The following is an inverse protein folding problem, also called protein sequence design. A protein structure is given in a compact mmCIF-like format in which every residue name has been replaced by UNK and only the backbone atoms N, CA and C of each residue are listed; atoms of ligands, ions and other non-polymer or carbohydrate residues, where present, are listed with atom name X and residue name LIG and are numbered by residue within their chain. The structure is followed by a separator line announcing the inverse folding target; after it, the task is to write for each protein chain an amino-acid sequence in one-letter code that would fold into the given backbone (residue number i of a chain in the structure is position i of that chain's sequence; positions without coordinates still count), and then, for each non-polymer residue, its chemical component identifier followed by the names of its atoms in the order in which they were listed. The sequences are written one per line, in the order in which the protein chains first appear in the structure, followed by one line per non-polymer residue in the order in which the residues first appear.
data_IF_126788506455
#
_entry.id   IF_126788506455
#
_cell.length_a   1.000
_cell.length_b   1.000
_cell.length_c   1.000
_cell.angle_alpha   90.00
_cell.angle_beta   90.00
_cell.angle_gamma   90.00
#
_symmetry.space_group_name_H-M   'P 1'
#
loop_
_entity.id
_entity.type
_entity.pdbx_description
1 polymer ?
#
# COMPACT_ATOMS: atom_id res chain seq x y z
N UNK A 1 -43.92 -15.29 66.53
CA UNK A 1 -43.87 -14.02 65.81
C UNK A 1 -42.67 -14.25 64.60
N UNK A 2 -42.35 -14.78 63.54
CA UNK A 2 -41.70 -14.92 62.55
C UNK A 2 -41.87 -15.59 61.10
N UNK A 3 -42.60 -16.25 61.63
CA UNK A 3 -43.31 -17.02 60.40
C UNK A 3 -44.45 -16.22 59.58
N UNK A 4 -45.05 -15.50 59.82
CA UNK A 4 -46.07 -14.61 59.41
C UNK A 4 -45.55 -13.52 58.34
N UNK A 5 -44.44 -12.90 58.73
CA UNK A 5 -43.47 -12.08 58.51
C UNK A 5 -43.18 -12.38 56.67
N UNK A 6 -42.77 -13.57 56.74
CA UNK A 6 -41.85 -14.16 55.15
C UNK A 6 -43.23 -14.45 54.41
N UNK A 7 -44.18 -15.07 54.71
CA UNK A 7 -45.25 -14.76 53.60
C UNK A 7 -46.12 -13.64 53.27
N UNK A 8 -45.90 -12.61 54.19
CA UNK A 8 -46.58 -11.44 53.83
C UNK A 8 -45.56 -11.08 52.57
N UNK A 9 -44.01 -10.97 52.34
CA UNK A 9 -42.85 -10.38 52.14
C UNK A 9 -43.16 -10.89 50.42
N UNK A 10 -43.25 -12.77 50.64
CA UNK A 10 -43.12 -13.49 49.46
C UNK A 10 -44.48 -12.98 48.40
N UNK A 11 -45.88 -12.85 49.13
CA UNK A 11 -46.56 -12.28 48.09
C UNK A 11 -46.32 -10.96 47.60
N UNK A 12 -45.70 -10.34 48.33
CA UNK A 12 -45.90 -8.79 47.93
C UNK A 12 -44.09 -8.73 46.62
N UNK A 13 -43.17 -9.97 46.72
CA UNK A 13 -42.34 -9.95 45.44
C UNK A 13 -42.98 -10.92 44.32
N UNK A 14 -43.75 -12.03 44.56
CA UNK A 14 -44.85 -12.03 43.80
C UNK A 14 -46.17 -11.49 43.03
N UNK A 15 -46.40 -10.56 43.66
CA UNK A 15 -47.40 -9.34 42.95
C UNK A 15 -46.36 -8.52 42.19
N UNK A 16 -45.17 -8.27 43.39
CA UNK A 16 -44.48 -6.88 42.36
C UNK A 16 -43.71 -7.76 40.94
N UNK A 17 -43.43 -9.05 40.87
CA UNK A 17 -43.63 -9.77 39.68
C UNK A 17 -44.61 -9.31 38.74
N UNK A 18 -45.59 -9.87 39.38
CA UNK A 18 -46.79 -10.28 38.40
C UNK A 18 -47.14 -8.72 38.01
N UNK A 19 -47.51 -7.92 38.32
CA UNK A 19 -47.33 -6.38 37.66
C UNK A 19 -46.26 -5.69 36.89
N UNK A 20 -44.82 -6.15 36.97
CA UNK A 20 -44.42 -5.66 36.27
C UNK A 20 -44.18 -6.83 34.63
N UNK A 21 -44.75 -7.88 34.85
CA UNK A 21 -44.98 -8.93 33.84
C UNK A 21 -46.34 -7.99 32.68
N UNK A 22 -47.26 -7.34 33.00
CA UNK A 22 -48.50 -6.85 32.44
C UNK A 22 -47.95 -5.59 31.68
N UNK A 23 -46.54 -4.87 31.62
CA UNK A 23 -46.42 -3.43 30.73
C UNK A 23 -45.91 -4.63 29.43
N UNK A 24 -46.82 -4.79 28.40
CA UNK A 24 -46.79 -4.48 26.93
C UNK A 24 -46.14 -2.64 26.81
N UNK A 25 -45.57 -3.00 26.63
CA UNK A 25 -44.33 -1.42 25.70
C UNK A 25 -45.09 -1.88 24.50
N UNK A 26 -46.24 -1.18 24.57
CA UNK A 26 -47.13 -0.72 22.78
C UNK A 26 -45.86 0.18 22.27
N UNK A 27 -45.02 -0.58 21.37
CA UNK A 27 -44.38 -0.61 20.30
C UNK A 27 -45.06 0.73 19.16
N UNK A 28 -45.07 2.05 19.21
CA UNK A 28 -45.32 3.30 18.66
C UNK A 28 -45.31 2.58 17.01
N UNK A 29 -46.38 2.64 16.32
CA UNK A 29 -46.49 2.22 14.78
C UNK A 29 -45.91 3.64 14.47
N UNK A 30 -44.51 3.60 14.01
CA UNK A 30 -43.93 4.79 13.01
C UNK A 30 -44.72 4.99 11.80
N UNK A 31 -45.31 5.68 11.32
CA UNK A 31 -46.45 6.30 10.04
C UNK A 31 -45.15 6.53 9.37
N UNK A 32 -45.29 5.84 7.96
CA UNK A 32 -44.09 6.44 7.31
C UNK A 32 -44.69 8.21 6.53
N UNK A 33 -44.23 9.24 6.54
CA UNK A 33 -44.75 10.31 6.10
C UNK A 33 -45.63 10.01 4.85
N UNK A 34 -46.46 11.20 4.35
CA UNK A 34 -47.07 10.76 2.85
C UNK A 34 -46.28 11.58 1.84
N UNK A 35 -44.97 12.05 2.38
CA UNK A 35 -44.06 12.96 1.32
C UNK A 35 -43.36 11.73 0.86
N UNK A 36 -43.19 10.53 1.36
CA UNK A 36 -42.34 9.84 1.06
C UNK A 36 -42.92 8.98 -0.69
N UNK A 37 -42.17 9.55 -2.14
CA UNK A 37 -42.47 9.42 -3.16
C UNK A 37 -41.62 7.87 -3.51
N UNK A 38 -41.07 7.15 -2.68
CA UNK A 38 -40.88 6.03 -2.79
C UNK A 38 -40.76 4.99 -1.39
N UNK A 39 -41.67 5.41 -0.79
CA UNK A 39 -41.64 4.82 0.49
C UNK A 39 -41.05 4.95 1.64
N UNK A 40 -41.01 4.35 2.62
CA UNK A 40 -40.26 4.63 3.81
C UNK A 40 -39.03 2.80 3.79
N UNK A 41 -37.93 3.39 4.94
CA UNK A 41 -37.61 2.05 5.59
C UNK A 41 -38.28 1.22 6.41
N UNK A 42 -38.14 0.21 6.42
CA UNK A 42 -39.23 -0.36 7.42
C UNK A 42 -39.18 -0.22 9.14
N UNK A 43 -39.94 0.46 9.99
CA UNK A 43 -39.89 0.82 11.20
C UNK A 43 -38.77 2.34 11.43
N UNK A 44 -39.14 3.01 10.68
CA UNK A 44 -38.33 4.61 10.65
C UNK A 44 -39.29 5.60 9.95
N UNK A 45 -38.94 6.95 10.20
CA UNK A 45 -39.41 8.09 9.43
C UNK A 45 -39.39 8.25 8.14
N UNK A 46 -38.10 7.87 8.00
CA UNK A 46 -37.25 7.89 6.62
C UNK A 46 -37.66 7.47 5.47
N UNK A 47 -37.77 8.36 4.53
CA UNK A 47 -37.88 7.51 3.08
C UNK A 47 -36.73 7.18 2.73
N UNK A 48 -36.95 6.11 1.67
CA UNK A 48 -36.21 5.40 0.81
C UNK A 48 -35.75 6.43 -0.46
N UNK A 49 -34.47 6.66 -0.74
CA UNK A 49 -33.60 7.57 -1.95
C UNK A 49 -34.43 6.65 -3.18
N UNK A 50 -34.28 7.48 -3.84
CA UNK A 50 -35.25 6.89 -5.16
C UNK A 50 -34.14 5.59 -5.85
N UNK A 51 -34.76 5.02 -6.26
CA UNK A 51 -34.40 3.75 -6.82
C UNK A 51 -32.87 4.35 -8.02
N UNK A 52 -31.53 3.93 -8.24
CA UNK A 52 -31.29 4.57 -8.98
C UNK A 52 -31.77 4.20 -10.62
N UNK A 53 -31.58 5.52 -11.18
CA UNK A 53 -32.47 5.42 -12.27
C UNK A 53 -31.54 4.65 -13.57
N UNK A 54 -32.47 3.45 -13.73
CA UNK A 54 -31.88 2.55 -14.77
C UNK A 54 -31.56 3.12 -16.40
N UNK A 55 -30.17 2.53 -16.40
CA UNK A 55 -29.54 2.88 -17.71
C UNK A 55 -30.45 2.62 -18.67
N UNK A 56 -31.22 3.43 -19.68
CA UNK A 56 -31.65 3.19 -21.49
C UNK A 56 -30.75 2.06 -21.95
N UNK A 57 -31.46 1.37 -22.49
CA UNK A 57 -31.19 0.08 -23.52
C UNK A 57 -30.74 0.72 -24.67
N UNK A 58 -30.15 1.92 -24.79
CA UNK A 58 -29.45 2.15 -26.03
C UNK A 58 -28.19 2.84 -25.54
N UNK A 59 -28.15 3.02 -24.17
CA UNK A 59 -26.45 3.41 -24.61
C UNK A 59 -25.51 2.06 -24.50
N UNK A 60 -24.61 1.84 -25.61
CA UNK A 60 -23.67 0.83 -26.15
C UNK A 60 -22.44 0.65 -25.19
N UNK A 61 -22.39 1.36 -24.05
CA UNK A 61 -21.41 1.83 -23.21
C UNK A 61 -21.22 2.09 -21.96
N UNK A 62 -22.17 2.10 -21.34
CA UNK A 62 -22.85 2.18 -20.42
C UNK A 62 -22.99 3.52 -19.99
N UNK A 63 -23.82 3.90 -18.24
CA UNK A 63 -24.09 5.52 -17.99
C UNK A 63 -22.78 5.52 -16.64
N UNK A 64 -22.71 6.64 -16.73
CA UNK A 64 -22.51 7.33 -14.66
C UNK A 64 -24.03 7.13 -13.86
N UNK A 65 -23.36 7.04 -12.18
CA UNK A 65 -24.49 7.17 -11.63
C UNK A 65 -24.79 8.35 -11.94
N UNK A 66 -26.25 8.55 -11.52
CA UNK A 66 -27.25 9.74 -11.42
C UNK A 66 -27.03 10.26 -12.55
N UNK A 67 -26.64 10.17 -14.00
CA UNK A 67 -26.65 11.01 -14.82
C UNK A 67 -27.85 9.89 -15.93
N UNK A 68 -28.59 11.07 -17.38
CA UNK A 68 -29.33 10.82 -18.05
C UNK A 68 -28.57 10.61 -19.70
N UNK A 69 -27.07 10.98 -19.28
CA UNK A 69 -26.81 11.77 -20.56
C UNK A 69 -25.75 10.46 -20.43
N UNK A 70 -25.87 10.01 -22.12
CA UNK A 70 -24.44 8.84 -22.79
C UNK A 70 -23.74 10.11 -23.35
N UNK A 71 -22.44 10.45 -22.75
CA UNK A 71 -21.34 11.15 -23.19
C UNK A 71 -20.72 9.97 -24.15
N UNK A 72 -19.66 10.04 -25.05
CA UNK A 72 -18.72 9.10 -24.92
C UNK A 72 -18.12 9.27 -24.01
N UNK A 73 -17.96 7.87 -23.08
CA UNK A 73 -17.20 7.54 -21.95
C UNK A 73 -15.58 8.03 -22.15
N UNK A 74 -15.28 9.35 -21.42
CA UNK A 74 -13.87 9.33 -20.86
C UNK A 74 -13.03 7.77 -21.37
N UNK A 75 -12.80 7.59 -22.60
CA UNK A 75 -12.33 6.47 -22.83
C UNK A 75 -10.40 6.30 -21.86
N UNK A 76 -10.75 5.89 -21.18
CA UNK A 76 -9.09 5.62 -20.46
C UNK A 76 -7.75 5.55 -21.43
N UNK A 77 -6.81 6.68 -21.60
CA UNK A 77 -6.47 7.18 -22.48
C UNK A 77 -5.50 5.63 -22.45
N UNK A 78 -5.01 4.84 -24.03
CA UNK A 78 -4.92 3.65 -24.15
C UNK A 78 -3.29 3.84 -23.88
N UNK A 79 -2.84 2.69 -22.35
CA UNK A 79 -1.63 3.26 -22.07
C UNK A 79 -0.71 2.40 -23.00
N UNK A 80 0.38 3.16 -23.10
CA UNK A 80 1.56 2.72 -23.63
C UNK A 80 2.11 0.94 -23.01
N UNK A 81 2.32 0.22 -23.98
CA UNK A 81 2.64 -1.26 -23.66
C UNK A 81 4.02 -1.44 -23.48
N UNK A 82 4.60 -1.57 -22.70
CA UNK A 82 5.95 -2.27 -23.09
C UNK A 82 6.08 -4.03 -23.25
N UNK A 83 6.49 -4.14 -24.22
CA UNK A 83 6.81 -5.47 -24.66
C UNK A 83 8.20 -5.86 -24.73
N UNK A 84 8.68 -5.18 -24.49
CA UNK A 84 10.51 -5.26 -24.77
C UNK A 84 11.59 -4.41 -23.78
N UNK A 85 12.34 -4.77 -23.16
CA UNK A 85 13.28 -3.60 -22.77
C UNK A 85 13.79 -2.44 -23.42
N UNK A 86 13.75 -1.33 -22.99
CA UNK A 86 14.42 0.07 -23.55
C UNK A 86 14.05 0.89 -22.85
N UNK A 87 14.24 1.84 -23.56
CA UNK A 87 13.87 3.63 -23.16
C UNK A 87 12.36 3.44 -22.89
N UNK A 88 12.25 4.22 -21.74
CA UNK A 88 10.83 4.57 -21.54
C UNK A 88 10.81 6.40 -20.99
N UNK A 89 10.07 6.82 -22.28
CA UNK A 89 10.50 8.31 -22.28
C UNK A 89 8.73 8.66 -21.74
N UNK A 90 7.97 8.07 -21.35
CA UNK A 90 6.33 8.11 -21.00
C UNK A 90 5.54 7.23 -20.27
N UNK A 91 4.86 7.49 -19.25
CA UNK A 91 4.00 6.47 -18.62
C UNK A 91 3.68 5.36 -19.51
N UNK A 92 4.02 4.05 -18.89
CA UNK A 92 3.44 2.76 -19.49
C UNK A 92 3.53 1.78 -18.61
N UNK A 93 2.93 0.28 -19.10
CA UNK A 93 2.68 -0.45 -18.27
C UNK A 93 3.07 -1.66 -18.94
N UNK A 94 3.96 -2.91 -18.50
CA UNK A 94 4.33 -4.07 -18.90
C UNK A 94 3.21 -4.46 -19.51
N UNK A 95 3.40 -5.39 -20.63
CA UNK A 95 2.21 -6.09 -21.75
C UNK A 95 2.18 -7.85 -21.57
N UNK A 96 4.09 -7.89 -20.89
CA UNK A 96 4.73 -9.41 -20.93
C UNK A 96 5.99 -9.19 -19.23
N UNK A 97 6.14 -10.33 -19.59
CA UNK A 97 7.74 -10.40 -19.03
C UNK A 97 8.47 -10.09 -19.63
N UNK A 98 9.83 -9.32 -19.21
CA UNK A 98 10.77 -9.23 -19.92
C UNK A 98 12.03 -9.87 -19.43
N UNK A 99 13.14 -9.78 -20.38
CA UNK A 99 14.33 -10.56 -20.00
C UNK A 99 15.73 -9.83 -20.64
N UNK A 100 16.39 -9.53 -20.37
CA UNK A 100 18.02 -8.70 -20.62
C UNK A 100 19.10 -9.20 -19.73
N UNK A 101 20.08 -9.41 -20.47
CA UNK A 101 21.24 -9.36 -19.55
C UNK A 101 21.79 -8.07 -19.38
N UNK A 102 21.81 -7.35 -20.03
CA UNK A 102 22.31 -5.84 -19.82
C UNK A 102 21.04 -5.07 -19.56
N UNK A 103 20.98 -3.89 -18.78
CA UNK A 103 19.87 -3.00 -17.74
C UNK A 103 18.73 -3.07 -18.81
N UNK A 104 17.66 -3.47 -18.38
CA UNK A 104 16.27 -3.71 -19.19
C UNK A 104 15.42 -2.16 -19.45
N UNK A 105 14.70 -1.46 -17.80
CA UNK A 105 14.27 -0.30 -18.32
C UNK A 105 15.18 1.14 -17.89
N UNK A 106 15.74 1.62 -19.08
CA UNK A 106 15.89 3.23 -18.91
C UNK A 106 14.76 4.18 -18.38
N UNK A 107 14.58 4.83 -17.85
CA UNK A 107 13.88 6.05 -17.82
C UNK A 107 14.92 7.88 -17.71
N UNK A 108 14.25 7.92 -18.94
CA UNK A 108 15.13 9.10 -19.37
C UNK A 108 13.92 10.30 -19.63
N UNK A 109 12.81 10.63 -19.07
CA UNK A 109 11.92 11.78 -18.67
C UNK A 109 11.53 11.32 -17.53
N UNK A 110 11.46 13.06 -16.84
CA UNK A 110 10.26 13.50 -15.99
C UNK A 110 9.30 12.83 -15.82
N UNK A 111 8.20 12.69 -15.12
CA UNK A 111 6.73 12.75 -14.91
C UNK A 111 6.53 11.41 -15.37
N UNK A 112 6.93 10.36 -15.12
CA UNK A 112 6.95 8.57 -15.49
C UNK A 112 6.58 7.94 -15.02
N UNK A 113 5.12 7.52 -15.22
CA UNK A 113 4.54 6.09 -13.95
C UNK A 113 4.58 4.80 -15.11
N UNK A 114 5.60 3.84 -14.15
CA UNK A 114 5.86 2.26 -15.01
C UNK A 114 5.00 1.58 -13.61
N UNK A 115 4.08 0.66 -14.17
CA UNK A 115 3.14 0.16 -13.81
C UNK A 115 3.72 -1.48 -14.03
N UNK A 116 4.41 -2.60 -13.62
CA UNK A 116 4.66 -4.00 -13.85
C UNK A 116 3.70 -4.49 -14.04
N UNK A 117 2.53 -4.82 -13.43
CA UNK A 117 1.49 -5.62 -13.75
C UNK A 117 2.13 -6.87 -12.81
N UNK A 118 3.13 -6.80 -11.93
CA UNK A 118 3.37 -7.84 -11.43
C UNK A 118 3.90 -8.63 -12.62
N UNK A 119 4.27 -8.59 -13.36
CA UNK A 119 4.92 -9.02 -14.58
C UNK A 119 6.68 -9.05 -14.22
N UNK A 120 7.06 -10.25 -14.22
CA UNK A 120 8.84 -10.15 -14.12
C UNK A 120 9.79 -9.59 -15.20
N UNK A 121 10.81 -8.64 -14.72
CA UNK A 121 11.79 -8.27 -14.93
C UNK A 121 12.54 -9.21 -14.53
N UNK A 122 13.34 -10.41 -15.74
CA UNK A 122 14.51 -11.06 -15.30
C UNK A 122 15.73 -10.68 -16.32
N UNK A 123 17.07 -10.55 -15.40
CA UNK A 123 18.33 -10.71 -15.91
C UNK A 123 19.15 -11.60 -15.75
N UNK A 124 20.15 -11.99 -15.99
CA UNK A 124 21.55 -13.16 -15.96
C UNK A 124 22.09 -12.83 -15.17
N UNK A 125 22.53 -11.97 -13.91
CA UNK A 125 23.20 -11.45 -12.81
C UNK A 125 24.57 -10.59 -13.68
N UNK A 126 24.67 -10.51 -14.41
CA UNK A 126 25.95 -9.63 -15.27
C UNK A 126 25.47 -8.55 -14.26
N UNK A 127 27.06 -7.82 -13.80
CA UNK A 127 28.05 -6.98 -13.21
C UNK A 127 27.18 -5.40 -13.24
N UNK A 128 27.60 -4.18 -13.16
CA UNK A 128 26.69 -3.45 -13.73
C UNK A 128 25.19 -3.35 -14.49
N UNK A 129 24.21 -3.93 -14.02
CA UNK A 129 23.22 -4.17 -14.65
C UNK A 129 22.17 -3.92 -13.82
N UNK A 130 20.77 -3.19 -14.66
CA UNK A 130 19.77 -2.67 -13.58
C UNK A 130 18.20 -2.86 -14.09
N UNK A 131 18.33 -3.91 -13.17
CA UNK A 131 16.22 -4.18 -13.78
C UNK A 131 15.31 -2.81 -14.26
N UNK A 132 15.10 -1.78 -13.29
CA UNK A 132 15.08 -0.80 -13.72
C UNK A 132 16.14 0.51 -13.18
N UNK A 133 16.64 1.03 -14.20
CA UNK A 133 17.12 2.80 -13.98
C UNK A 133 16.60 3.96 -14.45
N UNK A 134 16.37 4.93 -12.70
CA UNK A 134 16.49 6.00 -12.97
C UNK A 134 17.39 7.06 -12.46
N UNK A 135 18.59 7.56 -13.74
CA UNK A 135 19.16 8.51 -13.56
C UNK A 135 18.85 10.13 -13.70
N UNK A 136 18.92 11.17 -13.36
CA UNK A 136 18.86 12.19 -13.23
C UNK A 136 17.04 12.88 -13.52
N UNK A 137 16.06 12.10 -12.92
CA UNK A 137 14.94 12.50 -13.24
C UNK A 137 14.26 13.10 -11.96
N UNK A 138 12.98 13.06 -12.33
CA UNK A 138 12.29 13.67 -11.17
C UNK A 138 10.97 13.46 -11.49
N UNK A 139 9.82 13.35 -10.15
CA UNK A 139 8.57 12.84 -10.30
C UNK A 139 8.42 11.25 -11.26
N UNK A 140 8.93 10.48 -10.89
CA UNK A 140 8.93 9.06 -11.37
C UNK A 140 8.27 7.93 -10.52
N UNK A 141 7.21 7.43 -10.78
CA UNK A 141 6.71 6.14 -9.79
C UNK A 141 7.10 4.72 -10.85
N UNK A 142 7.48 3.83 -9.98
CA UNK A 142 7.51 2.58 -10.41
C UNK A 142 7.05 1.67 -9.22
N UNK A 143 5.70 1.00 -10.16
CA UNK A 143 4.99 0.14 -9.59
C UNK A 143 4.52 -1.43 -9.95
N UNK A 144 4.22 -2.24 -8.81
CA UNK A 144 4.01 -3.56 -8.86
C UNK A 144 4.86 -4.58 -9.42
N UNK A 145 6.56 -4.28 -9.52
CA UNK A 145 7.19 -4.89 -10.50
C UNK A 145 7.85 -5.65 -9.58
N UNK A 146 7.92 -7.18 -10.14
CA UNK A 146 9.02 -8.14 -9.93
C UNK A 146 10.07 -7.85 -10.28
N UNK A 147 11.15 -7.96 -9.79
CA UNK A 147 12.98 -7.43 -10.37
C UNK A 147 13.72 -8.84 -9.89
N UNK A 148 14.14 -9.39 -11.04
CA UNK A 148 15.45 -10.05 -10.06
C UNK A 148 16.40 -10.78 -11.15
N UNK A 149 18.08 -10.70 -10.50
CA UNK A 149 18.97 -11.28 -11.07
C UNK A 149 19.52 -10.07 -12.02
N UNK A 150 19.42 -8.83 -11.36
CA UNK A 150 20.43 -7.70 -12.14
C UNK A 150 21.61 -7.57 -10.84
N UNK A 151 22.90 -6.47 -11.22
CA UNK A 151 23.65 -5.81 -10.46
C UNK A 151 22.69 -5.34 -8.91
N UNK A 152 21.91 -4.43 -9.74
CA UNK A 152 20.69 -4.17 -8.77
C UNK A 152 19.20 -3.90 -9.50
N UNK A 153 18.24 -4.67 -8.31
CA UNK A 153 17.15 -4.68 -8.88
C UNK A 153 16.55 -3.50 -9.66
N UNK A 154 16.23 -2.52 -9.06
CA UNK A 154 16.26 -1.18 -8.92
C UNK A 154 17.02 -0.04 -8.70
N UNK A 155 17.57 0.70 -9.84
CA UNK A 155 18.53 1.52 -9.21
C UNK A 155 18.23 3.21 -9.72
N UNK A 156 18.80 4.39 -8.27
CA UNK A 156 18.06 5.40 -8.91
C UNK A 156 19.23 5.90 -8.43
N UNK A 157 19.60 7.05 -9.55
CA UNK A 157 20.56 7.98 -8.49
C UNK A 157 20.29 9.53 -9.35
N UNK A 158 21.15 10.76 -8.51
CA UNK A 158 20.90 12.07 -8.79
C UNK A 158 19.11 12.06 -9.13
N UNK A 159 18.40 11.76 -8.72
CA UNK A 159 17.22 11.86 -9.14
C UNK A 159 15.79 12.74 -7.68
N UNK A 160 14.91 13.31 -8.10
CA UNK A 160 13.95 13.63 -7.03
C UNK A 160 12.56 12.92 -6.79
N UNK A 161 11.62 12.84 -6.05
CA UNK A 161 10.23 12.61 -5.91
C UNK A 161 10.21 11.15 -6.44
N UNK A 162 10.82 10.49 -5.90
CA UNK A 162 10.66 9.18 -7.12
C UNK A 162 9.75 8.31 -6.10
N UNK A 163 8.60 7.54 -6.10
CA UNK A 163 8.01 6.57 -5.47
C UNK A 163 8.28 4.87 -6.07
N UNK A 164 8.81 4.24 -5.32
CA UNK A 164 9.10 3.05 -6.07
C UNK A 164 8.12 1.97 -4.71
N UNK A 165 7.18 1.56 -5.43
CA UNK A 165 5.49 1.54 -4.37
C UNK A 165 5.35 -0.66 -4.99
N UNK A 166 5.24 -1.18 -3.84
CA UNK A 166 5.07 -2.69 -4.29
C UNK A 166 5.55 -3.76 -5.46
N UNK A 167 7.38 -3.46 -4.72
CA UNK A 167 8.27 -3.90 -5.45
C UNK A 167 8.50 -5.49 -4.63
N UNK A 168 8.80 -6.28 -5.48
CA UNK A 168 9.58 -7.53 -5.25
C UNK A 168 10.65 -7.60 -6.11
N UNK A 169 11.94 -7.54 -5.05
CA UNK A 169 13.01 -7.53 -5.60
C UNK A 169 14.03 -8.33 -5.24
N UNK A 170 14.60 -9.62 -6.14
CA UNK A 170 15.01 -10.88 -5.37
C UNK A 170 16.31 -11.08 -6.05
N UNK A 171 17.50 -12.09 -5.37
CA UNK A 171 18.44 -12.55 -5.88
C UNK A 171 19.61 -11.91 -7.34
N UNK A 172 19.24 -10.16 -6.73
CA UNK A 172 20.18 -9.44 -7.27
C UNK A 172 21.57 -9.60 -7.20
N UNK A 173 22.27 -9.38 -7.58
CA UNK A 173 24.16 -9.36 -7.11
C UNK A 173 24.78 -8.27 -6.38
N UNK A 174 24.24 -7.75 -6.18
CA UNK A 174 24.25 -6.48 -5.58
C UNK A 174 23.10 -6.12 -4.49
N UNK A 175 22.06 -5.36 -4.81
CA UNK A 175 21.05 -5.17 -4.19
C UNK A 175 19.92 -4.90 -4.84
N UNK A 176 18.91 -5.26 -3.88
CA UNK A 176 17.39 -5.16 -4.46
C UNK A 176 17.09 -3.97 -5.07
N UNK A 177 17.26 -2.87 -4.03
CA UNK A 177 17.08 -1.42 -4.25
C UNK A 177 18.29 -0.50 -4.15
N UNK A 178 19.06 0.01 -4.60
CA UNK A 178 20.18 0.65 -4.76
C UNK A 178 19.85 2.48 -4.74
N UNK A 179 19.73 3.45 -4.01
CA UNK A 179 19.43 5.03 -3.74
C UNK A 179 20.86 5.74 -3.85
N UNK A 180 21.11 6.54 -4.85
CA UNK A 180 22.23 7.22 -4.17
C UNK A 180 21.76 8.80 -5.11
N UNK A 181 22.76 9.75 -4.13
CA UNK A 181 22.28 11.04 -4.32
C UNK A 181 20.79 11.82 -5.05
N UNK A 182 19.75 10.77 -4.35
CA UNK A 182 18.57 11.09 -4.58
C UNK A 182 17.57 11.92 -3.30
N UNK A 183 17.14 12.68 -4.06
CA UNK A 183 16.10 12.81 -2.36
C UNK A 183 14.36 12.99 -2.60
N UNK A 184 13.61 13.46 -1.64
CA UNK A 184 11.93 13.07 -1.97
C UNK A 184 11.89 11.80 -2.26
N UNK A 185 12.65 10.71 -1.73
CA UNK A 185 12.07 8.97 -1.96
C UNK A 185 11.15 8.38 -1.48
N UNK A 186 10.24 8.26 -1.68
CA UNK A 186 9.27 6.86 -1.19
C UNK A 186 9.38 5.81 -1.52
N UNK A 187 9.58 4.83 -0.85
CA UNK A 187 9.54 3.40 -0.60
C UNK A 187 8.49 2.51 0.07
N UNK A 188 7.77 1.83 -0.27
CA UNK A 188 6.42 1.73 0.25
C UNK A 188 5.93 0.34 -0.44
N UNK A 189 5.63 -0.78 0.79
CA UNK A 189 5.35 -2.06 0.43
C UNK A 189 5.90 -2.89 -0.35
N UNK A 190 7.49 -2.56 -0.39
CA UNK A 190 8.81 -3.11 -0.63
C UNK A 190 9.08 -4.31 -0.09
N UNK A 191 9.23 -5.74 -0.87
CA UNK A 191 9.96 -7.06 -0.20
C UNK A 191 10.98 -7.27 -1.12
N UNK A 192 12.25 -7.21 -0.47
CA UNK A 192 13.55 -7.19 -0.95
C UNK A 192 14.20 -8.70 -0.01
N UNK A 193 14.70 -9.07 -1.00
CA UNK A 193 14.61 -10.42 -0.52
C UNK A 193 15.85 -11.57 -1.28
N UNK A 194 16.83 -12.22 -0.37
CA UNK A 194 18.03 -13.26 -1.13
C UNK A 194 18.98 -11.66 -2.24
N UNK A 195 18.82 -11.24 -2.27
CA UNK A 195 20.00 -10.14 -2.89
C UNK A 195 21.07 -10.32 -1.77
N UNK A 196 22.57 -10.24 -3.08
CA UNK A 196 23.90 -10.66 -2.49
C UNK A 196 24.69 -10.11 -1.63
N UNK A 197 23.83 -8.61 -1.39
CA UNK A 197 24.89 -7.30 -0.39
C UNK A 197 23.60 -6.84 0.59
N UNK A 198 22.86 -6.36 -0.31
CA UNK A 198 21.78 -6.01 0.15
C UNK A 198 20.57 -5.97 -0.13
N UNK A 199 19.49 -5.74 0.80
CA UNK A 199 17.86 -5.23 0.39
C UNK A 199 17.65 -4.18 -0.06
N UNK A 200 17.87 -3.10 0.56
CA UNK A 200 17.39 -1.44 0.16
C UNK A 200 19.00 -1.27 0.51
N UNK A 201 19.77 -0.48 -0.44
CA UNK A 201 20.94 0.83 -0.01
C UNK A 201 20.56 2.18 -0.35
N UNK A 202 20.66 3.21 0.46
CA UNK A 202 20.27 4.51 0.29
C UNK A 202 21.74 4.94 1.01
N UNK A 203 22.53 5.85 -0.13
CA UNK A 203 23.69 6.79 0.10
C UNK A 203 23.01 8.82 -0.07
N UNK A 204 23.89 9.05 0.51
CA UNK A 204 23.69 10.63 -0.05
C UNK A 204 22.37 11.50 -0.05
N UNK A 205 21.26 10.97 0.28
CA UNK A 205 20.15 10.64 -0.05
C UNK A 205 19.35 11.37 1.24
N UNK A 206 18.58 12.28 0.74
CA UNK A 206 17.73 12.93 2.00
C UNK A 206 16.06 13.00 1.98
N UNK A 207 15.27 13.29 3.02
CA UNK A 207 13.74 13.29 2.97
C UNK A 207 13.70 11.58 1.93
N UNK A 208 13.91 10.52 2.93
CA UNK A 208 13.45 9.28 2.64
C UNK A 208 12.36 8.68 3.01
N UNK A 209 11.28 8.05 2.24
CA UNK A 209 10.34 7.78 3.46
C UNK A 209 10.59 5.84 3.33
N UNK A 210 10.46 5.25 4.11
CA UNK A 210 10.78 3.42 4.30
C UNK A 210 9.31 3.16 4.87
N UNK A 211 8.50 2.68 4.26
CA UNK A 211 6.89 2.64 5.02
C UNK A 211 6.61 1.38 4.79
N UNK A 212 6.44 0.41 5.58
CA UNK A 212 5.71 -1.49 5.37
C UNK A 212 6.44 -2.38 4.42
N UNK A 213 7.70 -2.21 4.48
CA UNK A 213 8.94 -3.02 3.84
C UNK A 213 9.01 -4.13 4.49
N UNK A 214 9.34 -5.16 3.77
CA UNK A 214 9.44 -6.20 4.15
C UNK A 214 11.40 -6.80 3.61
N UNK A 215 12.12 -6.53 4.31
CA UNK A 215 13.80 -7.07 3.92
C UNK A 215 14.05 -8.02 4.54
N UNK A 216 14.39 -9.52 3.72
CA UNK A 216 14.25 -10.45 4.39
C UNK A 216 15.72 -11.55 3.95
N UNK A 217 16.84 -11.88 4.25
CA UNK A 217 17.48 -13.15 4.06
C UNK A 217 18.84 -12.37 2.95
N UNK A 218 18.79 -11.44 3.27
CA UNK A 218 19.86 -10.51 2.73
C UNK A 218 20.77 -10.30 4.13
N UNK A 219 22.81 -10.31 3.20
CA UNK A 219 23.65 -9.89 4.54
C UNK A 219 23.37 -8.80 5.14
N UNK A 220 22.87 -7.72 4.56
CA UNK A 220 22.58 -6.50 5.10
C UNK A 220 20.96 -6.04 4.65
N UNK A 221 19.99 -6.06 5.64
CA UNK A 221 19.06 -5.84 5.11
C UNK A 221 18.96 -4.20 4.41
N UNK A 222 18.97 -3.09 5.65
CA UNK A 222 18.71 -2.14 5.42
C UNK A 222 20.45 -1.08 5.16
N UNK A 223 20.86 -0.32 4.62
CA UNK A 223 21.97 0.11 4.69
C UNK A 223 21.41 1.87 4.30
N UNK A 224 21.81 2.93 5.29
CA UNK A 224 21.82 4.22 5.29
C UNK A 224 23.25 4.93 5.58
N UNK A 225 23.64 5.16 4.10
CA UNK A 225 24.59 6.07 4.77
C UNK A 225 24.65 7.48 4.28
N UNK A 226 25.26 8.67 4.91
CA UNK A 226 25.07 9.85 4.60
C UNK A 226 24.00 10.42 4.62
N UNK A 227 23.03 10.08 5.49
CA UNK A 227 21.46 10.46 4.65
C UNK A 227 20.57 11.08 5.44
N UNK A 228 20.39 12.03 5.52
CA UNK A 228 19.11 12.77 6.50
C UNK A 228 17.85 12.92 6.27
N UNK A 229 17.04 13.18 7.37
CA UNK A 229 15.81 13.14 7.35
C UNK A 229 14.69 12.17 6.75
N UNK A 230 15.36 10.79 7.47
CA UNK A 230 14.49 9.60 6.94
C UNK A 230 13.65 9.41 7.79
N UNK A 231 12.34 9.12 7.60
CA UNK A 231 11.28 8.16 8.26
C UNK A 231 11.40 6.57 8.21
N UNK A 232 11.51 5.73 8.97
CA UNK A 232 11.38 4.72 9.17
C UNK A 232 9.89 3.95 9.67
N UNK A 233 8.98 3.70 8.87
CA UNK A 233 7.72 3.21 9.35
C UNK A 233 7.36 1.70 9.42
N UNK A 234 6.95 1.07 10.64
CA UNK A 234 6.12 -0.51 10.22
C UNK A 234 6.88 -0.74 8.99
N UNK A 235 8.69 -0.92 8.77
CA UNK A 235 9.37 -2.06 8.47
C UNK A 235 9.70 -3.20 9.35
N UNK A 236 9.49 -4.58 8.68
CA UNK A 236 10.27 -5.77 8.84
C UNK A 236 11.37 -5.92 8.74
N UNK A 237 12.71 -5.89 8.81
CA UNK A 237 13.67 -6.08 9.11
C UNK A 237 14.54 -7.25 9.62
N UNK A 238 14.17 -8.62 9.22
CA UNK A 238 14.57 -9.80 9.55
C UNK A 238 15.33 -11.09 9.04
N UNK A 239 16.10 -11.93 9.91
CA UNK A 239 16.21 -12.83 8.76
C UNK A 239 17.54 -12.41 8.13
N UNK A 240 18.25 -11.64 8.68
CA UNK A 240 19.55 -11.36 8.24
C UNK A 240 20.72 -11.30 9.02
N UNK A 241 21.90 -11.39 8.98
CA UNK A 241 22.86 -11.47 9.93
C UNK A 241 23.04 -9.83 10.67
N UNK A 242 22.86 -8.27 10.11
CA UNK A 242 22.33 -7.46 10.29
C UNK A 242 21.30 -6.88 9.23
N UNK A 243 20.44 -6.48 10.44
CA UNK A 243 19.23 -5.72 9.59
C UNK A 243 19.45 -4.40 9.04
N UNK A 244 20.20 -3.32 9.69
CA UNK A 244 20.30 -2.04 9.63
C UNK A 244 21.17 -1.54 10.03
N UNK A 245 22.00 -0.78 9.29
CA UNK A 245 23.50 0.27 9.28
C UNK A 245 22.95 1.23 8.93
N UNK A 246 23.62 2.13 10.04
CA UNK A 246 23.86 3.58 10.22
C UNK A 246 25.40 3.89 9.84
N UNK A 247 25.43 5.10 8.82
CA UNK A 247 27.12 5.63 9.16
C UNK A 247 26.33 7.19 8.28
N UNK A 248 26.98 8.04 9.79
CA UNK A 248 26.73 9.59 9.49
C UNK A 248 25.17 9.76 9.18
N UNK A 249 24.24 9.24 9.58
CA UNK A 249 22.99 9.22 9.60
C UNK A 249 21.94 9.99 10.16
N UNK A 250 21.15 10.70 9.59
CA UNK A 250 19.67 11.20 10.26
C UNK A 250 18.71 10.67 10.20
N UNK A 251 18.01 10.07 11.11
CA UNK A 251 16.40 9.40 11.31
C UNK A 251 15.77 10.20 12.22
N UNK A 252 15.04 10.96 11.39
CA UNK A 252 13.63 12.07 11.83
C UNK A 252 12.20 11.39 12.69
N UNK A 253 12.08 10.31 11.97
CA UNK A 253 10.79 9.61 12.50
C UNK A 253 10.89 7.97 12.61
N UNK A 254 10.68 7.40 13.51
CA UNK A 254 10.71 5.97 13.65
C UNK A 254 9.38 5.57 14.58
N UNK A 255 8.85 4.44 13.83
CA UNK A 255 7.76 4.11 14.46
C UNK A 255 7.71 2.59 14.43
N UNK A 256 6.89 1.63 14.95
CA UNK A 256 6.57 0.52 14.62
C UNK A 256 7.51 -0.19 13.71
N UNK A 257 9.13 -0.09 13.82
CA UNK A 257 9.67 -1.12 13.28
C UNK A 257 9.98 -2.47 13.81
N UNK A 258 10.34 -3.95 12.88
CA UNK A 258 10.59 -4.79 13.80
C UNK A 258 12.33 -5.29 12.60
N UNK A 259 13.07 -5.17 13.78
CA UNK A 259 13.95 -5.79 13.08
C UNK A 259 15.43 -6.24 14.29
N UNK A 260 15.95 -7.24 13.67
CA UNK A 260 17.33 -7.34 14.72
C UNK A 260 18.72 -6.92 14.41
N UNK A 261 19.34 -6.89 15.30
CA UNK A 261 20.95 -6.82 14.47
C UNK A 261 21.34 -5.06 14.33
N UNK A 262 20.50 -4.02 14.76
CA UNK A 262 20.46 -2.63 14.42
C UNK A 262 21.36 -1.58 14.89
N UNK A 263 22.48 -0.68 14.12
CA UNK A 263 23.44 0.14 15.10
C UNK A 263 22.81 1.43 14.59
N UNK A 264 21.66 1.39 14.42
CA UNK A 264 20.98 3.34 13.67
C UNK A 264 20.30 4.11 14.74
N UNK A 265 20.21 3.46 16.19
CA UNK A 265 19.39 3.87 17.22
C UNK A 265 18.28 4.11 17.23
N UNK A 266 18.04 3.11 16.41
CA UNK A 266 16.53 2.68 16.41
C UNK A 266 15.71 1.97 16.98
N UNK A 267 15.18 2.10 17.70
CA UNK A 267 13.77 1.49 18.65
C UNK A 267 13.07 0.39 17.93
N UNK A 268 13.32 -0.51 17.54
CA UNK A 268 12.28 -1.98 16.75
C UNK A 268 12.44 -3.11 17.50
N UNK A 269 11.09 -3.26 17.59
CA UNK A 269 10.71 -4.49 18.58
C UNK A 269 11.19 -6.16 17.72
N UNK A 270 12.09 -6.84 18.77
CA UNK A 270 12.76 -8.11 18.11
C UNK A 270 11.96 -8.71 16.73
N UNK A 271 12.08 -9.44 15.93
CA UNK A 271 11.84 -10.76 15.48
C UNK A 271 11.13 -11.90 15.73
N UNK A 272 9.96 -12.25 15.41
CA UNK A 272 9.51 -13.73 15.76
C UNK A 272 9.92 -14.84 15.47
#
# INVERSE_FOLDING_TARGET
MRKEWVVVVIIIIVAGWWLLSQKKEEVPVVKCPSACEYGCIPNTVQCREAPPLACPSTCLWGCFPNTTECKPGVVEPKKNQITKCGVINESSELAAPLTSQDTCLRIENDDVTIDCKDYPILGEGKLDSYGIEVNGRRNVTIKNCVVKNYASGVYTSHSSRISLLNLQTEENMESGISIVSSDEVVIDGVKASRNLRFGIEITSSNTIQLLGNLLTNNPLNLVLHFSKNLTLRDNQLCSSPKSLECIETEIAVESDNVCEENNCGVVCSPCS
#
